data_IF_985746527025
#
_entry.id   IF_985746527025
#
_cell.length_a   1.000
_cell.length_b   1.000
_cell.length_c   1.000
_cell.angle_alpha   90.00
_cell.angle_beta   90.00
_cell.angle_gamma   90.00
#
_symmetry.space_group_name_H-M   'P 1'
#
loop_
_entity.id
_entity.type
_entity.pdbx_description
1 polymer ?
#
# COMPACT_ATOMS: atom_id res chain seq x y z
N UNK A 1 -12.53 -9.23 18.70
CA UNK A 1 -11.51 -9.72 17.05
C UNK A 1 -10.42 -10.45 17.66
N UNK A 2 -10.61 -11.67 19.05
CA UNK A 2 -9.61 -11.90 19.50
C UNK A 2 -8.06 -12.35 19.39
N UNK A 3 -8.32 -13.27 17.88
CA UNK A 3 -6.90 -13.77 17.31
C UNK A 3 -6.68 -13.39 15.89
N UNK A 4 -6.61 -11.93 15.97
CA UNK A 4 -6.11 -11.29 14.83
C UNK A 4 -4.81 -11.38 14.70
N UNK A 5 -4.25 -11.52 13.88
CA UNK A 5 -2.63 -11.29 13.67
C UNK A 5 -2.40 -10.46 12.13
N UNK A 6 -1.21 -9.58 12.71
CA UNK A 6 -0.57 -9.08 11.44
C UNK A 6 0.49 -10.15 11.10
N UNK A 7 0.66 -10.12 10.05
CA UNK A 7 1.91 -10.92 9.80
C UNK A 7 2.37 -10.53 7.96
N UNK A 8 3.62 -10.25 8.18
CA UNK A 8 4.88 -9.08 7.32
C UNK A 8 5.55 -10.14 7.24
N UNK A 9 5.85 -10.18 5.57
CA UNK A 9 6.78 -10.80 4.27
C UNK A 9 7.58 -9.58 3.88
N UNK A 10 8.95 -9.89 4.34
CA UNK A 10 9.91 -8.81 4.40
C UNK A 10 10.17 -9.00 2.38
N UNK A 11 10.22 -7.25 2.40
CA UNK A 11 10.81 -7.43 0.67
C UNK A 11 11.97 -8.43 -0.03
N UNK A 12 12.77 -8.19 0.85
CA UNK A 12 14.38 -9.11 0.45
C UNK A 12 13.39 -10.13 0.84
N UNK A 13 12.57 -11.20 1.23
CA UNK A 13 12.33 -12.74 1.52
C UNK A 13 11.25 -12.90 0.27
N UNK A 14 10.81 -11.93 -0.48
CA UNK A 14 9.78 -12.42 -1.44
C UNK A 14 10.68 -11.83 -2.68
N UNK A 15 11.80 -11.12 -2.64
CA UNK A 15 12.56 -10.52 -4.28
C UNK A 15 13.84 -10.83 -4.20
N UNK A 16 14.33 -10.53 -5.38
CA UNK A 16 15.80 -10.64 -5.43
C UNK A 16 15.90 -9.10 -5.53
N UNK A 17 17.17 -8.67 -4.18
CA UNK A 17 17.73 -7.08 -4.30
C UNK A 17 18.42 -7.02 -5.31
N UNK A 18 19.36 -8.24 -5.67
CA UNK A 18 20.40 -7.69 -7.47
C UNK A 18 19.76 -7.31 -8.62
N UNK A 19 18.61 -8.02 -8.43
CA UNK A 19 17.90 -7.86 -9.64
C UNK A 19 16.76 -7.18 -9.62
N UNK A 20 16.72 -5.96 -10.38
CA UNK A 20 15.16 -5.34 -10.46
C UNK A 20 14.14 -5.98 -10.79
N UNK A 21 12.69 -6.07 -9.79
CA UNK A 21 11.39 -6.73 -10.52
C UNK A 21 11.21 -7.88 -10.44
N UNK A 22 12.34 -8.70 -9.48
CA UNK A 22 12.83 -9.81 -9.48
C UNK A 22 11.89 -10.30 -8.47
N UNK A 23 10.84 -11.46 -8.35
CA UNK A 23 10.12 -12.39 -7.41
C UNK A 23 10.73 -13.47 -7.25
N UNK A 24 10.67 -13.95 -5.63
CA UNK A 24 11.12 -15.41 -5.48
C UNK A 24 9.98 -16.00 -5.20
N UNK A 25 9.70 -16.77 -6.10
CA UNK A 25 8.49 -17.53 -6.83
C UNK A 25 8.32 -18.74 -6.11
N UNK A 26 9.90 -19.58 -5.97
CA UNK A 26 10.02 -20.77 -4.71
C UNK A 26 9.54 -20.08 -3.63
N UNK A 27 10.04 -19.14 -3.14
CA UNK A 27 10.23 -18.44 -1.64
C UNK A 27 8.18 -18.18 -1.38
N UNK A 28 7.95 -17.97 -2.32
CA UNK A 28 6.28 -17.69 -2.23
C UNK A 28 5.49 -18.30 -2.32
N UNK A 29 6.14 -19.62 -2.99
CA UNK A 29 5.06 -20.93 -2.66
C UNK A 29 5.30 -21.78 -1.49
N UNK A 30 6.52 -21.63 -0.90
CA UNK A 30 7.23 -22.15 0.40
C UNK A 30 6.26 -21.22 1.67
N UNK A 31 6.15 -20.05 1.66
CA UNK A 31 5.39 -19.47 2.31
C UNK A 31 4.18 -20.02 2.51
N UNK A 32 2.90 -19.73 1.34
CA UNK A 32 1.66 -19.98 0.92
C UNK A 32 1.27 -21.16 1.75
N UNK A 33 2.66 -22.30 1.43
CA UNK A 33 2.31 -23.68 1.65
C UNK A 33 2.17 -23.58 3.44
N UNK A 34 3.37 -22.55 4.43
CA UNK A 34 3.62 -23.31 5.08
C UNK A 34 2.26 -22.08 5.93
N UNK A 35 1.85 -21.06 5.58
CA UNK A 35 0.32 -20.53 5.69
C UNK A 35 -0.98 -21.27 5.66
N UNK A 36 -1.14 -22.04 4.67
CA UNK A 36 -2.31 -22.97 4.52
C UNK A 36 -2.27 -24.21 5.36
N UNK A 37 -0.71 -24.74 5.79
CA UNK A 37 -1.06 -25.80 7.02
C UNK A 37 -1.19 -24.89 8.20
N UNK A 38 -0.80 -23.83 8.74
CA UNK A 38 -1.28 -23.01 10.03
C UNK A 38 -2.62 -22.53 10.47
N UNK A 39 -3.04 -21.85 9.03
CA UNK A 39 -4.67 -22.26 8.74
C UNK A 39 -5.60 -22.91 9.17
N UNK A 40 -5.00 -24.28 8.58
CA UNK A 40 -5.37 -25.43 8.53
C UNK A 40 -5.26 -26.06 10.22
N UNK A 41 -4.34 -26.10 11.03
CA UNK A 41 -4.45 -25.75 12.36
C UNK A 41 -5.17 -25.24 13.05
N UNK A 42 -5.17 -23.92 12.97
CA UNK A 42 -6.20 -22.86 14.09
C UNK A 42 -7.30 -22.10 12.81
N UNK A 43 -7.93 -22.61 12.65
CA UNK A 43 -9.28 -22.28 11.54
C UNK A 43 -9.93 -20.82 12.47
N UNK A 44 -9.78 -20.34 13.74
CA UNK A 44 -10.32 -19.34 13.98
C UNK A 44 -9.29 -18.58 13.90
N UNK A 45 -8.41 -18.52 13.58
CA UNK A 45 -6.87 -17.25 13.32
C UNK A 45 -7.22 -16.23 11.72
N UNK A 46 -7.22 -15.18 13.15
CA UNK A 46 -7.70 -14.14 11.26
C UNK A 46 -6.29 -13.21 10.81
N UNK A 47 -5.87 -13.54 9.91
CA UNK A 47 -5.09 -12.68 9.78
C UNK A 47 -5.30 -11.48 8.45
N UNK A 48 -4.45 -10.59 8.66
CA UNK A 48 -4.47 -9.78 7.71
C UNK A 48 -2.94 -9.73 7.28
N UNK A 49 -2.32 -9.86 5.64
CA UNK A 49 -1.15 -10.21 5.47
C UNK A 49 -0.57 -9.11 4.75
N UNK A 50 0.53 -8.32 4.97
CA UNK A 50 1.24 -7.45 4.50
C UNK A 50 2.37 -8.04 4.02
N UNK A 51 2.81 -7.33 2.81
CA UNK A 51 4.28 -7.08 1.94
C UNK A 51 5.09 -6.34 2.01
N UNK A 52 6.08 -6.26 2.17
CA UNK A 52 7.42 -5.48 1.44
C UNK A 52 7.44 -5.44 -0.06
N UNK A 53 7.32 -4.08 -0.44
CA UNK A 53 7.84 -3.88 -1.81
C UNK A 53 8.98 -4.15 -2.39
N UNK A 54 9.90 -4.59 -1.90
CA UNK A 54 11.18 -5.06 -2.13
C UNK A 54 11.62 -4.25 -2.85
N UNK A 55 12.15 -4.84 -4.60
CA UNK A 55 12.92 -3.96 -5.49
C UNK A 55 11.82 -3.17 -6.34
N UNK A 56 10.32 -4.15 -6.22
CA UNK A 56 9.53 -3.51 -6.97
C UNK A 56 9.48 -1.92 -6.65
N UNK A 57 9.21 -1.76 -5.33
CA UNK A 57 8.59 -0.34 -5.38
C UNK A 57 9.84 0.39 -4.78
N UNK A 58 10.65 -0.14 -4.17
CA UNK A 58 12.26 0.72 -3.91
C UNK A 58 12.91 1.71 -4.79
N UNK A 59 13.14 0.41 -6.27
CA UNK A 59 13.61 1.37 -7.32
C UNK A 59 12.89 2.45 -7.84
N UNK A 60 11.62 2.18 -8.31
CA UNK A 60 10.82 3.47 -9.27
C UNK A 60 10.57 4.28 -8.01
N UNK A 61 10.31 4.08 -6.79
CA UNK A 61 10.31 5.03 -5.80
C UNK A 61 11.25 6.09 -5.65
N UNK A 62 13.00 5.32 -5.42
CA UNK A 62 14.11 6.39 -5.77
C UNK A 62 14.15 7.02 -6.95
N UNK A 63 13.92 6.44 -8.01
CA UNK A 63 14.40 7.21 -9.90
C UNK A 63 13.62 7.92 -9.61
N UNK A 64 12.17 8.07 -8.95
CA UNK A 64 11.38 9.35 -9.49
C UNK A 64 10.89 10.38 -8.00
N UNK A 65 11.95 10.38 -7.31
CA UNK A 65 11.66 10.46 -5.52
C UNK A 65 10.33 10.84 -5.19
N UNK A 66 9.44 9.84 -5.80
CA UNK A 66 7.72 9.76 -5.04
C UNK A 66 7.46 10.07 -3.45
N UNK A 67 8.52 9.62 -2.62
CA UNK A 67 7.97 9.94 -1.14
C UNK A 67 8.39 11.40 -0.91
N UNK A 68 9.11 11.97 -1.27
CA UNK A 68 9.12 13.54 -1.62
C UNK A 68 8.03 14.53 -1.67
N UNK A 69 7.01 14.06 -2.53
CA UNK A 69 5.89 14.64 -2.55
C UNK A 69 6.33 15.63 -4.18
N UNK A 70 5.07 16.45 -3.95
CA UNK A 70 5.01 17.54 -5.18
C UNK A 70 5.12 18.79 -4.30
N UNK A 71 5.39 19.96 -4.91
CA UNK A 71 5.18 21.54 -4.15
C UNK A 71 5.04 22.10 -5.18
N UNK A 72 4.23 22.96 -5.14
CA UNK A 72 2.88 23.42 -4.87
C UNK A 72 1.90 21.76 -4.48
N UNK A 73 1.29 21.02 -3.88
CA UNK A 73 0.36 19.89 -3.82
C UNK A 73 -0.33 20.51 -5.31
N UNK A 74 -0.55 19.66 -6.16
CA UNK A 74 -1.59 19.88 -7.48
C UNK A 74 -3.07 19.02 -7.23
N UNK A 75 -3.22 19.78 -6.49
CA UNK A 75 -5.13 19.58 -6.31
C UNK A 75 -5.32 20.85 -6.10
N UNK A 76 -6.86 21.45 -6.72
CA UNK A 76 -7.30 22.18 -5.91
C UNK A 76 -8.59 21.27 -4.85
N UNK A 77 -9.14 22.06 -4.23
CA UNK A 77 -9.93 22.13 -3.39
C UNK A 77 -10.96 20.73 -4.10
N UNK A 78 -11.42 19.47 -3.64
CA UNK A 78 -12.35 19.15 -3.76
C UNK A 78 -13.64 19.64 -3.30
N UNK A 79 -13.64 20.99 -4.20
CA UNK A 79 -15.20 21.97 -3.68
C UNK A 79 -15.68 22.77 -5.20
N UNK A 80 -16.98 21.76 -5.44
CA UNK A 80 -17.66 22.37 -6.35
C UNK A 80 -17.56 22.98 -7.65
N UNK A 81 -17.66 22.85 -9.08
CA UNK A 81 -17.62 22.73 -9.99
C UNK A 81 -18.94 22.33 -11.07
N UNK A 82 -20.00 22.33 -10.66
CA UNK A 82 -21.10 21.81 -11.28
C UNK A 82 -21.35 22.81 -12.65
N UNK A 83 -20.81 22.56 -14.06
CA UNK A 83 -20.83 23.50 -15.24
C UNK A 83 -19.24 24.03 -15.53
N UNK A 84 -18.58 22.86 -16.52
CA UNK A 84 -17.47 23.52 -17.01
C UNK A 84 -18.15 23.85 -18.38
N UNK A 85 -17.85 24.58 -19.43
CA UNK A 85 -17.91 24.82 -20.79
C UNK A 85 -16.60 24.37 -21.25
N UNK A 86 -16.47 24.93 -22.71
CA UNK A 86 -15.00 24.06 -23.27
C UNK A 86 -13.93 25.06 -23.02
N UNK A 87 -14.77 26.31 -22.71
CA UNK A 87 -13.61 27.84 -22.56
C UNK A 87 -12.96 27.42 -21.20
N UNK A 88 -13.75 26.90 -20.20
CA UNK A 88 -12.83 26.32 -18.50
C UNK A 88 -11.91 25.48 -18.38
N UNK A 89 -11.69 24.73 -19.79
CA UNK A 89 -10.44 24.01 -20.11
C UNK A 89 -9.19 25.24 -20.26
N UNK A 90 -9.64 26.17 -21.02
CA UNK A 90 -8.19 26.59 -21.19
C UNK A 90 -7.80 27.50 -20.22
N UNK A 91 -8.73 27.64 -19.04
CA UNK A 91 -8.61 28.03 -17.96
C UNK A 91 -8.48 27.26 -17.03
N UNK A 92 -8.24 26.04 -16.99
CA UNK A 92 -8.52 24.94 -16.06
C UNK A 92 -7.22 24.96 -14.80
N UNK A 93 -7.37 24.87 -13.55
CA UNK A 93 -6.25 25.04 -12.30
C UNK A 93 -5.10 24.59 -12.30
N UNK A 94 -4.87 23.64 -13.90
CA UNK A 94 -3.74 23.46 -13.78
C UNK A 94 -2.31 24.22 -14.51
N UNK A 95 -2.50 25.51 -14.69
CA UNK A 95 -1.41 26.04 -15.30
C UNK A 95 -0.29 26.11 -14.79
N UNK A 96 0.54 25.09 -14.67
CA UNK A 96 1.69 24.94 -14.34
C UNK A 96 2.53 25.10 -16.20
N UNK A 97 3.75 25.79 -15.95
CA UNK A 97 4.04 26.59 -17.52
C UNK A 97 5.73 26.26 -17.33
N UNK A 98 6.03 25.57 -18.85
CA UNK A 98 7.50 25.33 -18.57
C UNK A 98 8.18 23.93 -17.43
N UNK A 99 9.13 24.51 -16.55
CA UNK A 99 10.02 23.61 -16.13
C UNK A 99 9.09 23.36 -14.93
N UNK A 100 7.97 23.51 -14.34
CA UNK A 100 7.59 22.98 -12.82
C UNK A 100 6.41 22.04 -13.45
N UNK A 101 5.88 22.25 -14.96
CA UNK A 101 4.84 21.51 -15.32
C UNK A 101 5.51 19.96 -16.04
N UNK A 102 6.72 19.86 -16.08
CA UNK A 102 7.85 18.64 -16.73
C UNK A 102 8.08 17.93 -15.02
N UNK A 103 7.95 18.96 -14.01
CA UNK A 103 8.62 17.80 -13.10
C UNK A 103 7.37 17.41 -12.34
N UNK A 104 6.12 18.11 -12.89
CA UNK A 104 5.17 17.29 -12.09
C UNK A 104 4.53 16.32 -12.61
N UNK A 105 4.76 16.69 -14.01
CA UNK A 105 4.15 14.85 -15.11
C UNK A 105 5.17 14.31 -14.79
N UNK A 106 6.41 14.33 -14.58
CA UNK A 106 7.51 13.31 -14.16
C UNK A 106 6.94 12.81 -13.06
N UNK A 107 6.91 13.35 -11.76
CA UNK A 107 6.63 12.91 -10.46
C UNK A 107 5.35 12.19 -10.46
N UNK A 108 3.96 12.52 -10.92
CA UNK A 108 2.94 11.91 -11.52
C UNK A 108 3.27 10.15 -12.48
N UNK A 109 4.26 10.60 -13.37
CA UNK A 109 4.52 8.96 -13.86
C UNK A 109 5.20 8.41 -13.17
N UNK A 110 6.04 8.96 -11.82
CA UNK A 110 6.63 8.20 -11.29
C UNK A 110 5.62 7.63 -10.13
N UNK A 111 4.66 8.15 -10.06
CA UNK A 111 3.54 7.66 -8.63
C UNK A 111 3.17 6.83 -9.46
N UNK A 112 2.54 6.75 -10.35
CA UNK A 112 1.87 5.72 -11.19
C UNK A 112 2.91 4.53 -11.41
N UNK A 113 3.87 4.32 -11.61
CA UNK A 113 4.96 3.43 -11.79
C UNK A 113 5.39 2.53 -10.59
N UNK A 114 5.48 3.51 -9.79
CA UNK A 114 5.71 3.05 -7.94
C UNK A 114 4.29 1.81 -7.82
N UNK A 115 3.19 2.49 -8.03
CA UNK A 115 1.89 1.61 -8.00
C UNK A 115 1.89 0.66 -8.64
N UNK A 116 2.38 0.43 -10.02
CA UNK A 116 2.27 -0.52 -11.06
C UNK A 116 3.30 -1.20 -10.45
N UNK A 117 4.31 -1.15 -10.13
CA UNK A 117 5.00 -2.36 -10.08
C UNK A 117 4.99 -2.67 -8.18
N UNK A 118 4.03 -2.12 -7.68
CA UNK A 118 4.21 -2.65 -5.97
C UNK A 118 2.83 -3.69 -6.44
N UNK A 119 1.73 -3.33 -6.94
CA UNK A 119 0.67 -4.11 -7.56
C UNK A 119 1.34 -5.30 -8.15
N UNK A 120 1.69 -5.08 -9.24
CA UNK A 120 2.54 -6.40 -9.78
C UNK A 120 3.26 -7.51 -9.06
N UNK A 121 3.76 -6.80 -8.22
CA UNK A 121 4.61 -7.72 -6.76
C UNK A 121 3.17 -8.50 -5.69
N UNK A 122 2.53 -7.61 -5.37
CA UNK A 122 0.91 -8.17 -4.92
C UNK A 122 0.34 -9.25 -5.97
N UNK A 123 0.53 -9.24 -6.80
CA UNK A 123 -0.59 -10.05 -7.69
C UNK A 123 0.47 -11.71 -7.84
N UNK A 124 1.89 -11.53 -7.87
CA UNK A 124 2.69 -13.06 -7.42
C UNK A 124 2.42 -14.00 -6.04
N UNK A 125 2.34 -12.57 -4.94
CA UNK A 125 1.63 -12.84 -3.78
C UNK A 125 0.43 -13.26 -3.66
N UNK A 126 -0.68 -12.90 -4.25
CA UNK A 126 -2.09 -13.58 -4.48
C UNK A 126 -2.25 -14.62 -5.17
N UNK A 127 -1.29 -14.94 -6.17
CA UNK A 127 -1.77 -15.95 -7.06
C UNK A 127 -0.67 -17.33 -6.17
N UNK A 128 0.49 -16.86 -5.54
CA UNK A 128 1.01 -18.55 -4.65
C UNK A 128 0.12 -18.80 -3.69
N UNK A 129 -0.83 -17.51 -2.48
CA UNK A 129 -1.36 -18.15 -2.42
C UNK A 129 -2.94 -18.65 -2.45
N UNK A 130 -3.30 -18.25 -3.68
CA UNK A 130 -4.31 -19.22 -4.57
C UNK A 130 -4.01 -20.29 -4.92
N UNK A 131 -2.91 -20.65 -5.37
CA UNK A 131 -2.05 -22.33 -5.93
C UNK A 131 -2.43 -22.50 -4.27
N UNK A 132 -1.91 -22.04 -3.41
CA UNK A 132 -1.97 -22.68 -1.44
C UNK A 132 -3.59 -23.08 -1.16
N UNK A 133 -4.45 -22.67 -2.03
CA UNK A 133 -6.00 -22.88 -1.78
C UNK A 133 -6.29 -22.02 -0.47
N UNK A 134 -5.67 -20.49 -0.39
CA UNK A 134 -5.97 -19.97 0.63
C UNK A 134 -6.59 -18.54 -0.20
N UNK A 135 -8.12 -18.66 0.68
CA UNK A 135 -9.02 -17.85 0.20
C UNK A 135 -8.41 -15.75 0.55
N UNK A 136 -7.94 -15.27 -0.18
CA UNK A 136 -7.06 -14.13 0.02
C UNK A 136 -7.37 -12.79 -0.79
N UNK A 137 -7.79 -11.71 -0.71
CA UNK A 137 -7.74 -10.78 -1.85
C UNK A 137 -7.09 -9.81 -1.33
N UNK A 138 -6.09 -8.81 -2.10
CA UNK A 138 -5.76 -7.63 -2.01
C UNK A 138 -6.60 -6.20 -1.75
N UNK A 139 -6.04 -5.75 -0.84
CA UNK A 139 -6.93 -4.50 -0.69
C UNK A 139 -5.93 -3.25 -0.47
N UNK A 140 -5.57 -2.77 -1.87
CA UNK A 140 -4.81 -1.60 -2.41
C UNK A 140 -5.02 -0.65 -1.00
N UNK A 141 -4.39 0.01 -0.37
CA UNK A 141 -4.10 1.15 0.39
C UNK A 141 -4.30 2.77 -0.63
N UNK A 142 -4.08 2.70 -1.58
CA UNK A 142 -3.96 3.98 -2.59
C UNK A 142 -5.94 3.90 -3.16
N UNK A 143 -6.53 3.21 -3.14
CA UNK A 143 -7.76 2.57 -2.82
C UNK A 143 -8.61 3.70 -2.04
N UNK A 144 -8.13 3.40 -0.56
CA UNK A 144 -8.83 3.53 0.29
C UNK A 144 -8.53 4.45 1.43
N UNK A 145 -7.24 4.93 1.07
CA UNK A 145 -6.39 5.84 2.56
C UNK A 145 -6.02 7.19 1.66
N UNK A 146 -6.32 8.07 2.88
CA UNK A 146 -5.93 9.12 2.25
C UNK A 146 -4.69 9.76 3.43
N UNK A 147 -3.24 10.41 2.74
CA UNK A 147 -2.20 11.23 3.99
C UNK A 147 -3.00 12.39 3.66
N UNK A 148 -2.27 13.51 4.98
CA UNK A 148 -1.82 14.40 5.12
C UNK A 148 -0.13 14.95 6.22
N UNK A 149 0.12 15.17 5.42
CA UNK A 149 2.14 15.44 5.42
C UNK A 149 2.63 13.86 5.54
N UNK A 150 2.01 13.22 5.06
CA UNK A 150 2.99 11.80 5.33
C UNK A 150 2.22 10.80 6.24
N UNK A 151 1.23 11.37 6.67
CA UNK A 151 0.99 10.44 8.16
C UNK A 151 -1.01 10.34 7.41
N UNK A 152 -1.35 8.66 7.98
CA UNK A 152 -2.74 8.34 7.50
C UNK A 152 -3.86 9.17 8.11
N UNK A 153 -4.72 9.91 7.12
CA UNK A 153 -5.47 11.02 7.91
C UNK A 153 -7.05 10.31 7.61
N UNK A 154 -7.17 9.58 6.71
CA UNK A 154 -8.67 8.55 6.76
C UNK A 154 -8.41 7.37 6.14
N UNK A 155 -8.45 6.81 6.66
CA UNK A 155 -8.81 5.16 6.10
C UNK A 155 -10.49 4.12 6.10
N UNK A 156 -10.99 3.87 5.02
CA UNK A 156 -11.96 3.16 4.98
C UNK A 156 -11.54 2.22 5.32
N UNK A 157 -12.01 1.40 6.71
CA UNK A 157 -11.71 -0.42 7.23
C UNK A 157 -12.78 -1.15 7.02
N UNK A 158 -13.17 -0.97 6.24
CA UNK A 158 -15.00 -1.69 6.04
C UNK A 158 -14.55 -2.61 5.16
N UNK A 159 -13.65 -2.57 3.83
CA UNK A 159 -13.83 -3.87 3.14
C UNK A 159 -12.86 -4.73 4.09
N UNK A 160 -11.96 -4.54 4.76
CA UNK A 160 -10.85 -5.38 4.80
C UNK A 160 -11.71 -5.83 6.32
N UNK A 161 -12.13 -5.22 7.27
CA UNK A 161 -13.19 -5.97 8.24
C UNK A 161 -14.52 -7.04 7.71
N UNK A 162 -15.10 -6.68 6.43
CA UNK A 162 -15.80 -7.65 5.78
C UNK A 162 -15.13 -8.91 5.05
N UNK A 163 -14.29 -8.46 4.74
CA UNK A 163 -12.93 -9.88 4.08
C UNK A 163 -12.69 -10.81 5.72
N UNK A 164 -12.15 -10.18 6.62
CA UNK A 164 -12.33 -11.08 7.82
C UNK A 164 -13.01 -11.90 8.41
N UNK A 165 -14.51 -11.03 8.44
CA UNK A 165 -15.69 -11.90 8.56
C UNK A 165 -16.00 -12.87 7.74
N UNK A 166 -15.91 -12.58 6.79
CA UNK A 166 -16.27 -13.68 5.47
C UNK A 166 -15.26 -14.82 5.38
N UNK A 167 -14.16 -14.86 6.28
CA UNK A 167 -12.78 -15.88 6.19
C UNK A 167 -12.14 -15.80 5.08
N UNK A 168 -11.92 -14.55 4.73
CA UNK A 168 -11.12 -14.16 3.58
C UNK A 168 -9.82 -13.23 3.92
N UNK A 169 -8.97 -13.88 3.69
CA UNK A 169 -7.47 -13.18 4.29
C UNK A 169 -6.99 -12.05 3.45
N UNK A 170 -7.28 -10.67 4.17
CA UNK A 170 -6.55 -9.22 3.23
C UNK A 170 -5.54 -9.52 3.04
N UNK A 171 -5.15 -8.98 2.18
CA UNK A 171 -3.29 -8.71 1.67
C UNK A 171 -3.31 -7.21 1.57
N UNK A 172 -2.95 -6.73 1.93
CA UNK A 172 -2.10 -5.14 1.63
C UNK A 172 -0.35 -5.01 1.66
N UNK A 173 -0.42 -3.90 1.31
CA UNK A 173 1.34 -3.58 0.41
C UNK A 173 1.54 -1.95 0.98
N UNK A 174 2.95 -2.32 0.76
CA UNK A 174 3.49 -0.64 0.73
C UNK A 174 2.72 0.16 -0.59
N UNK A 175 2.17 1.24 -0.24
CA UNK A 175 1.55 1.80 -1.76
C UNK A 175 1.86 2.95 -1.91
N UNK A 176 1.83 3.83 -3.00
CA UNK A 176 1.53 4.84 -3.28
C UNK A 176 0.50 5.73 -2.53
N UNK A 177 0.25 7.18 -1.78
CA UNK A 177 -1.51 7.35 -1.25
C UNK A 177 -1.35 8.81 -1.83
N UNK A 178 -2.63 9.45 -1.89
CA UNK A 178 -2.44 10.62 -1.97
C UNK A 178 -2.57 11.69 -0.59
N UNK A 179 -1.70 12.73 -1.43
CA UNK A 179 -1.54 13.69 0.33
C UNK A 179 -2.02 15.08 -0.23
N UNK A 180 -2.96 15.72 1.08
CA UNK A 180 -3.38 16.59 0.99
C UNK A 180 -2.31 17.50 1.29
N UNK A 181 -1.12 17.40 1.65
CA UNK A 181 0.10 18.18 2.12
C UNK A 181 0.84 18.30 0.83
N UNK A 182 1.32 17.18 -0.03
CA UNK A 182 2.53 16.84 -0.73
C UNK A 182 2.11 16.54 -2.20
N UNK A 183 0.64 16.05 -1.96
CA UNK A 183 -0.12 15.65 -3.44
C UNK A 183 -0.35 14.01 -3.39
N UNK A 184 1.29 13.83 -3.36
CA UNK A 184 0.96 12.07 -3.04
C UNK A 184 2.50 11.71 -1.76
N UNK A 185 2.05 10.62 -1.99
CA UNK A 185 3.33 9.95 -0.87
C UNK A 185 3.18 8.58 -0.93
N UNK A 186 4.06 7.76 0.02
CA UNK A 186 4.57 6.46 0.01
C UNK A 186 4.35 6.10 1.59
N UNK A 187 3.20 5.28 1.81
CA UNK A 187 3.22 4.73 3.06
C UNK A 187 3.86 3.01 3.06
N UNK A 188 4.93 2.57 3.92
CA UNK A 188 4.88 1.42 4.09
C UNK A 188 4.45 0.81 4.93
N UNK A 189 4.26 -0.98 4.43
CA UNK A 189 3.47 -1.70 4.92
C UNK A 189 3.36 -1.58 6.78
N UNK A 190 4.71 -1.65 7.01
CA UNK A 190 4.85 -0.94 8.48
C UNK A 190 3.98 0.80 9.02
N UNK A 191 4.18 1.24 8.08
CA UNK A 191 2.79 2.56 8.64
C UNK A 191 1.59 2.24 8.43
N UNK A 192 1.26 1.46 8.04
CA UNK A 192 -0.24 0.69 7.48
C UNK A 192 -0.21 0.29 8.88
N UNK A 193 0.18 -1.13 9.30
CA UNK A 193 0.22 -1.70 9.90
C UNK A 193 -0.03 -1.26 11.50
N UNK A 194 0.92 -0.35 11.50
CA UNK A 194 0.95 0.67 13.06
C UNK A 194 -0.24 1.25 13.24
N UNK A 195 -0.94 1.66 11.59
CA UNK A 195 -2.42 2.42 11.74
C UNK A 195 -3.58 1.30 12.30
N UNK A 196 -3.26 0.36 11.15
CA UNK A 196 -4.27 -1.13 11.81
C UNK A 196 -4.47 -1.57 12.98
N UNK A 197 -3.21 -1.75 13.55
CA UNK A 197 -3.10 -1.87 14.86
C UNK A 197 -3.95 -0.84 16.15
N UNK A 198 -3.78 0.39 15.87
CA UNK A 198 -4.11 1.00 16.89
C UNK A 198 -6.13 1.25 16.45
N UNK A 199 -6.45 0.90 15.51
CA UNK A 199 -7.71 0.83 14.73
C UNK A 199 -8.65 -0.23 15.05
N UNK A 200 -7.49 -1.49 14.98
CA UNK A 200 -8.31 -3.14 15.17
C UNK A 200 -7.61 -3.51 16.39
N UNK A 201 -6.85 -2.69 17.16
CA UNK A 201 -6.35 -3.72 18.19
C UNK A 201 -5.87 -5.03 18.37
N UNK A 202 -5.59 -5.32 17.54
CA UNK A 202 -4.57 -7.11 17.94
C UNK A 202 -4.30 -7.35 18.75
N UNK A 203 -4.57 -8.40 20.10
CA UNK A 203 -4.04 -8.85 20.99
C UNK A 203 -2.63 -9.71 21.29
N UNK A 204 -2.27 -10.13 20.06
CA UNK A 204 -0.88 -10.90 19.44
C UNK A 204 -0.42 -10.01 18.73
N UNK A 205 1.25 -9.27 19.54
CA UNK A 205 2.31 -8.91 18.43
C UNK A 205 3.07 -10.36 18.11
N UNK A 206 4.06 -10.22 17.18
CA UNK A 206 4.74 -11.12 17.04
C UNK A 206 6.24 -11.06 17.54
N UNK A 207 6.50 -12.19 18.23
CA UNK A 207 7.92 -11.92 19.04
C UNK A 207 8.99 -11.28 18.39
N UNK A 208 9.48 -10.20 19.11
CA UNK A 208 10.29 -8.98 18.42
C UNK A 208 9.77 -7.92 17.57
N UNK A 209 8.33 -7.41 17.78
CA UNK A 209 7.76 -6.10 17.44
C UNK A 209 7.95 -4.99 18.45
N UNK A 210 8.61 -4.16 18.41
CA UNK A 210 9.02 -2.88 19.62
C UNK A 210 8.71 -1.85 18.71
N UNK A 211 7.32 -1.11 18.61
CA UNK A 211 6.99 0.09 18.38
C UNK A 211 7.73 0.76 19.03
N UNK A 212 8.60 1.54 18.93
CA UNK A 212 9.20 3.12 18.90
C UNK A 212 7.81 4.09 19.39
N UNK A 213 7.62 4.70 19.96
CA UNK A 213 6.53 5.88 19.79
C UNK A 213 7.81 6.52 19.65
N UNK A 214 6.69 7.16 18.82
CA UNK A 214 7.05 8.47 17.79
C UNK A 214 6.86 9.33 18.50
N UNK A 215 7.93 9.99 19.27
CA UNK A 215 7.92 10.97 20.04
C UNK A 215 7.41 12.22 18.91
N UNK A 216 6.39 12.90 20.04
CA UNK A 216 5.61 14.34 19.73
C UNK A 216 7.08 15.37 19.24
#
# INVERSE_FOLDING_TARGET
MDNLIFLKLGGSLITDKTRPFTPRLDKLEDLAAQLATFRRADPGLLIVLGHGSGSFGHIPAKKYGTRAGISPPLTPPLGGRTGCTPEDRKNSPFPLRGKARMGAEQYWRGFAEVWYQASTLTRFVVSALHAAKIPAMALPPSASVTTKDGKVAAWDLSPLRRALEAGIMPVVHGDVIFDEARGGTILSTEDLFAHLAREMRPQRSPAGWNPKPARC
#
